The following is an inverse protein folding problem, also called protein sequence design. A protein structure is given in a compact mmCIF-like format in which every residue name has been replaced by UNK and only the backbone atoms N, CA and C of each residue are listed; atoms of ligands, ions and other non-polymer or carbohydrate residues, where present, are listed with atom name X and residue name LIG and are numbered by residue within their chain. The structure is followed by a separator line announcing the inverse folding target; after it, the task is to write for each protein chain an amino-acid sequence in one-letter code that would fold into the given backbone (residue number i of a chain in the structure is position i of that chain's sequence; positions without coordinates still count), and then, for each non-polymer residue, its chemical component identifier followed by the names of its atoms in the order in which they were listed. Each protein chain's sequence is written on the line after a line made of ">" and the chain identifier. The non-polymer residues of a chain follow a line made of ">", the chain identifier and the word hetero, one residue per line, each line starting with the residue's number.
data_IF_264589999925
#
_entry.id   IF_264589999925
#
_cell.length_a   1.000
_cell.length_b   1.000
_cell.length_c   1.000
_cell.angle_alpha   90.00
_cell.angle_beta   90.00
_cell.angle_gamma   90.00
#
_symmetry.space_group_name_H-M   'P 1'
#
loop_
_entity.id
_entity.type
_entity.pdbx_description
1 polymer ?
#
# COMPACT_ATOMS: atom_id res chain seq x y z
N UNK A 1 -17.66 76.21 -25.36
CA UNK A 1 -16.89 75.53 -24.60
C UNK A 1 -17.37 73.90 -24.72
N UNK A 2 -16.55 73.58 -25.44
CA UNK A 2 -16.60 71.92 -25.80
C UNK A 2 -16.18 70.78 -25.10
N UNK A 3 -15.79 70.41 -24.62
CA UNK A 3 -15.38 69.41 -23.72
C UNK A 3 -15.00 68.37 -24.78
N UNK A 4 -13.87 68.13 -24.92
CA UNK A 4 -13.09 66.88 -25.43
C UNK A 4 -12.87 65.78 -24.64
N UNK A 5 -13.90 64.75 -25.15
CA UNK A 5 -13.63 63.20 -24.41
C UNK A 5 -12.60 62.98 -24.74
N UNK A 6 -11.63 62.62 -23.49
CA UNK A 6 -10.74 61.32 -24.06
C UNK A 6 -11.28 60.13 -23.79
N UNK A 7 -10.67 59.25 -25.17
CA UNK A 7 -11.22 57.48 -24.94
C UNK A 7 -10.09 56.74 -23.51
N UNK A 8 -10.77 56.57 -22.78
CA UNK A 8 -10.00 55.29 -21.78
C UNK A 8 -9.55 54.26 -22.58
N UNK A 9 -8.55 54.16 -22.09
CA UNK A 9 -7.76 52.54 -23.07
C UNK A 9 -8.72 51.93 -22.57
N UNK A 10 -8.95 51.02 -23.56
CA UNK A 10 -9.36 49.59 -22.99
C UNK A 10 -9.12 48.99 -22.32
N UNK A 11 -9.63 47.60 -22.29
CA UNK A 11 -8.93 46.81 -21.05
C UNK A 11 -7.31 45.71 -22.12
N UNK A 12 -5.96 45.43 -21.30
CA UNK A 12 -5.15 45.35 -22.24
C UNK A 12 -5.19 43.45 -22.44
N UNK A 13 -5.19 43.68 -24.41
CA UNK A 13 -5.33 42.63 -24.81
C UNK A 13 -4.70 41.40 -24.97
N UNK A 14 -3.47 41.80 -23.91
CA UNK A 14 -2.16 40.98 -23.87
C UNK A 14 -1.94 40.11 -22.69
N UNK A 15 -2.64 39.65 -22.37
CA UNK A 15 -2.72 38.91 -21.12
C UNK A 15 -2.38 37.63 -21.98
N UNK A 16 -1.51 36.96 -22.33
CA UNK A 16 -0.88 35.92 -22.32
C UNK A 16 -1.70 34.30 -21.46
N UNK A 17 -2.73 33.72 -22.34
CA UNK A 17 -3.63 32.47 -21.52
C UNK A 17 -2.37 31.40 -21.74
N UNK A 18 -1.48 31.31 -20.14
CA UNK A 18 -1.30 29.86 -20.34
C UNK A 18 -2.13 28.83 -20.09
N UNK A 19 -1.98 28.10 -21.13
CA UNK A 19 -2.84 27.19 -21.35
C UNK A 19 -2.07 25.47 -20.89
N UNK A 20 -2.67 25.40 -19.23
CA UNK A 20 -2.13 24.66 -18.53
C UNK A 20 -2.47 23.03 -19.15
N UNK A 21 -3.55 22.34 -19.86
CA UNK A 21 -3.28 21.32 -20.10
C UNK A 21 -2.73 21.21 -21.07
N UNK A 22 -1.98 22.01 -22.07
CA UNK A 22 -1.50 21.85 -22.71
C UNK A 22 -0.10 21.55 -22.97
N UNK A 23 0.31 22.40 -21.87
CA UNK A 23 1.79 22.39 -21.09
C UNK A 23 1.77 20.75 -20.06
N UNK A 24 0.88 20.43 -19.40
CA UNK A 24 0.70 19.58 -18.66
C UNK A 24 0.75 17.81 -19.55
N UNK A 25 -0.20 18.22 -20.72
CA UNK A 25 -0.25 17.03 -21.73
C UNK A 25 1.38 16.72 -22.85
N UNK A 26 2.31 17.91 -22.59
CA UNK A 26 3.22 18.28 -23.09
C UNK A 26 4.03 17.17 -22.22
N UNK A 27 4.65 17.52 -21.29
CA UNK A 27 5.51 17.31 -20.16
C UNK A 27 5.21 16.02 -19.76
N UNK A 28 3.43 15.29 -19.79
CA UNK A 28 3.43 14.24 -19.52
C UNK A 28 4.35 13.20 -20.60
N UNK A 29 4.02 13.58 -22.05
CA UNK A 29 4.72 13.09 -23.07
C UNK A 29 6.25 12.76 -23.00
N UNK A 30 7.10 14.02 -22.51
CA UNK A 30 8.52 14.22 -22.78
C UNK A 30 8.98 13.01 -21.58
N UNK A 31 8.26 13.16 -20.50
CA UNK A 31 8.52 12.40 -19.66
C UNK A 31 8.52 10.70 -19.63
N UNK A 32 7.13 10.51 -20.25
CA UNK A 32 7.12 9.33 -20.74
C UNK A 32 7.53 8.88 -21.68
N UNK A 33 8.58 9.40 -22.88
CA UNK A 33 8.46 8.75 -23.58
C UNK A 33 10.27 8.75 -23.37
N UNK A 34 10.94 9.49 -22.61
CA UNK A 34 12.22 9.62 -21.57
C UNK A 34 12.50 7.92 -21.16
N UNK A 35 11.15 7.82 -20.31
CA UNK A 35 11.11 6.68 -19.38
C UNK A 35 10.96 5.35 -20.34
N UNK A 36 10.23 5.53 -21.72
CA UNK A 36 10.55 4.51 -22.26
C UNK A 36 11.91 4.12 -23.23
N UNK A 37 12.30 5.37 -23.44
CA UNK A 37 14.05 5.50 -23.95
C UNK A 37 15.19 4.55 -23.30
N UNK A 38 14.71 5.22 -22.20
CA UNK A 38 16.09 4.63 -20.95
C UNK A 38 15.39 2.90 -20.34
N UNK A 39 14.51 2.90 -20.67
CA UNK A 39 14.46 1.60 -20.10
C UNK A 39 14.74 0.81 -21.05
N UNK A 40 14.34 0.90 -23.02
CA UNK A 40 14.69 0.41 -23.44
C UNK A 40 16.08 0.04 -23.95
N UNK A 41 16.80 1.32 -23.56
CA UNK A 41 18.32 1.48 -23.68
C UNK A 41 19.18 0.04 -22.91
N UNK A 42 18.44 0.52 -21.38
CA UNK A 42 18.85 -0.45 -20.60
C UNK A 42 18.65 -1.57 -21.20
N UNK A 43 17.48 -2.44 -21.41
CA UNK A 43 17.30 -3.57 -21.74
C UNK A 43 17.96 -4.13 -23.01
N UNK A 44 18.39 -3.24 -23.78
CA UNK A 44 19.30 -3.40 -24.82
C UNK A 44 21.16 -3.72 -24.42
N UNK A 45 21.64 -2.98 -23.52
CA UNK A 45 22.47 -2.76 -22.93
C UNK A 45 23.06 -4.01 -22.04
N UNK A 46 21.94 -4.41 -21.45
CA UNK A 46 21.94 -5.86 -20.89
C UNK A 46 21.85 -7.27 -21.90
N UNK A 47 21.49 -6.70 -23.05
CA UNK A 47 20.70 -7.90 -23.62
C UNK A 47 22.54 -7.96 -24.63
N UNK A 48 23.52 -6.70 -24.88
CA UNK A 48 24.95 -6.77 -25.35
C UNK A 48 25.67 -7.36 -24.02
N UNK A 49 25.50 -7.31 -23.02
CA UNK A 49 25.92 -7.49 -21.97
C UNK A 49 26.25 -9.14 -21.64
N UNK A 50 24.96 -9.76 -22.18
CA UNK A 50 24.54 -11.11 -22.21
C UNK A 50 25.31 -11.56 -23.22
N UNK A 51 25.40 -11.19 -24.57
CA UNK A 51 25.69 -11.88 -25.89
C UNK A 51 26.77 -11.61 -25.71
N UNK A 52 27.58 -10.81 -24.80
CA UNK A 52 29.47 -10.45 -24.93
C UNK A 52 29.56 -9.54 -26.62
N UNK A 53 28.86 -9.33 -26.75
CA UNK A 53 28.94 -8.24 -27.77
C UNK A 53 27.73 -7.25 -28.42
N UNK A 54 27.93 -5.72 -29.38
CA UNK A 54 27.06 -5.56 -29.67
C UNK A 54 26.26 -5.68 -30.34
N UNK A 55 24.92 -5.06 -30.72
CA UNK A 55 23.96 -5.44 -32.42
C UNK A 55 24.81 -5.42 -33.60
N UNK A 56 24.85 -6.67 -34.18
CA UNK A 56 25.51 -6.71 -35.30
C UNK A 56 26.96 -6.71 -35.50
N UNK A 57 28.07 -6.49 -33.93
CA UNK A 57 29.26 -6.80 -33.89
C UNK A 57 29.14 -8.23 -34.29
N UNK A 58 30.38 -8.42 -35.00
CA UNK A 58 31.22 -9.91 -35.18
C UNK A 58 32.22 -10.46 -34.75
N UNK A 59 32.34 -10.40 -33.58
CA UNK A 59 33.33 -10.87 -32.75
C UNK A 59 33.28 -12.33 -32.24
N UNK A 60 34.68 -13.15 -32.16
CA UNK A 60 34.97 -14.46 -31.61
C UNK A 60 34.53 -15.13 -30.15
N UNK A 61 34.31 -13.82 -29.35
CA UNK A 61 34.25 -13.68 -28.24
C UNK A 61 32.24 -13.92 -27.89
N UNK A 62 31.63 -13.55 -28.64
CA UNK A 62 30.14 -13.60 -28.59
C UNK A 62 29.54 -14.86 -28.72
N UNK A 63 29.01 -14.72 -27.19
CA UNK A 63 28.51 -15.95 -26.42
C UNK A 63 26.77 -16.37 -27.11
N UNK A 64 26.12 -15.02 -27.50
CA UNK A 64 25.08 -15.50 -27.92
C UNK A 64 24.48 -14.33 -29.16
N UNK A 65 23.54 -14.40 -29.49
CA UNK A 65 22.74 -13.75 -30.76
C UNK A 65 21.48 -13.52 -30.59
N UNK A 66 21.24 -12.13 -30.65
CA UNK A 66 19.80 -11.57 -30.51
C UNK A 66 19.10 -12.21 -31.63
N UNK A 67 17.64 -12.51 -31.14
CA UNK A 67 16.47 -12.72 -32.21
C UNK A 67 15.10 -12.04 -32.27
N UNK A 68 15.50 -10.61 -32.36
CA UNK A 68 14.32 -9.46 -32.30
C UNK A 68 14.31 -9.43 -31.08
N UNK A 69 12.70 -8.91 -30.53
CA UNK A 69 12.43 -8.24 -29.63
C UNK A 69 10.67 -8.94 -29.39
N UNK A 70 9.87 -8.79 -27.91
CA UNK A 70 8.90 -8.88 -27.97
C UNK A 70 8.27 -7.87 -27.26
N UNK A 71 7.27 -7.21 -27.83
CA UNK A 71 6.61 -5.88 -26.74
C UNK A 71 6.04 -6.12 -25.48
N UNK A 72 6.29 -5.69 -24.60
CA UNK A 72 5.27 -5.36 -23.45
C UNK A 72 4.91 -4.01 -22.58
N UNK A 73 3.84 -4.31 -21.93
CA UNK A 73 3.57 -2.51 -21.46
C UNK A 73 3.74 -2.69 -20.18
N UNK A 74 4.53 -1.57 -19.68
CA UNK A 74 4.58 -1.68 -18.37
C UNK A 74 3.98 -0.04 -17.68
N UNK A 75 3.19 -0.14 -16.94
CA UNK A 75 2.81 0.83 -15.96
C UNK A 75 4.09 1.29 -15.14
N UNK A 76 4.28 2.92 -15.12
CA UNK A 76 4.97 3.96 -14.24
C UNK A 76 4.36 4.85 -13.67
N UNK A 77 5.20 5.11 -12.97
CA UNK A 77 4.49 6.75 -12.83
C UNK A 77 4.16 7.89 -13.59
N UNK A 78 5.13 7.66 -14.59
CA UNK A 78 5.30 8.40 -15.62
C UNK A 78 3.65 7.97 -16.79
N UNK A 79 3.08 7.13 -16.46
CA UNK A 79 2.10 6.29 -17.14
C UNK A 79 2.39 5.35 -17.68
N UNK A 80 1.54 4.40 -19.03
CA UNK A 80 1.95 2.93 -19.38
C UNK A 80 2.79 3.33 -20.55
N UNK A 81 4.33 3.03 -20.41
CA UNK A 81 5.84 2.71 -21.40
C UNK A 81 5.29 1.44 -22.03
N UNK A 82 6.17 1.42 -23.59
CA UNK A 82 6.10 0.20 -24.00
C UNK A 82 7.65 -0.34 -24.01
N UNK A 83 7.97 -1.42 -23.39
CA UNK A 83 9.24 -1.98 -23.44
C UNK A 83 9.87 -2.87 -24.72
N UNK A 84 10.99 -2.51 -25.34
CA UNK A 84 10.93 -4.28 -26.36
C UNK A 84 11.96 -4.89 -26.09
N UNK A 85 11.46 -5.95 -25.20
CA UNK A 85 12.23 -6.94 -24.67
C UNK A 85 12.99 -7.85 -25.53
N UNK A 86 14.31 -7.88 -25.21
CA UNK A 86 15.18 -8.71 -26.33
C UNK A 86 14.87 -9.93 -26.31
N UNK A 87 15.02 -10.75 -27.48
CA UNK A 87 15.01 -12.17 -27.77
C UNK A 87 16.03 -12.67 -27.93
N UNK A 88 16.98 -13.64 -26.94
CA UNK A 88 18.15 -14.53 -27.69
C UNK A 88 18.20 -15.92 -28.06
N UNK A 89 18.89 -16.20 -28.71
CA UNK A 89 18.39 -17.65 -29.34
C UNK A 89 19.07 -18.86 -28.81
N UNK A 90 20.09 -18.81 -28.31
CA UNK A 90 20.40 -19.86 -26.94
C UNK A 90 20.00 -20.26 -25.32
N UNK A 91 19.62 -18.89 -24.99
CA UNK A 91 18.93 -18.65 -23.74
C UNK A 91 17.61 -17.71 -23.57
N UNK A 92 17.32 -18.02 -22.66
CA UNK A 92 16.29 -16.64 -21.99
C UNK A 92 16.74 -15.47 -21.45
N UNK A 93 16.43 -14.57 -22.38
CA UNK A 93 16.87 -13.25 -21.99
C UNK A 93 15.73 -12.99 -20.27
N UNK A 94 17.16 -12.99 -19.00
CA UNK A 94 15.86 -12.73 -18.34
C UNK A 94 16.87 -11.00 -17.64
N UNK A 95 16.04 -10.27 -16.67
CA UNK A 95 16.83 -8.93 -16.78
C UNK A 95 16.49 -8.84 -15.46
N UNK A 96 17.87 -8.20 -14.87
CA UNK A 96 17.26 -7.19 -13.15
C UNK A 96 16.67 -6.47 -13.51
N UNK A 97 16.54 -5.88 -14.54
CA UNK A 97 15.85 -4.26 -14.86
C UNK A 97 14.39 -4.46 -14.02
N UNK A 98 13.79 -5.75 -14.63
CA UNK A 98 12.10 -5.52 -14.45
C UNK A 98 12.13 -7.29 -13.96
N UNK A 99 11.33 -7.29 -12.97
CA UNK A 99 10.76 -8.94 -13.07
C UNK A 99 10.56 -9.46 -14.15
N UNK A 100 11.01 -10.70 -14.43
CA UNK A 100 9.85 -11.21 -15.21
C UNK A 100 8.25 -11.51 -14.56
N UNK A 101 7.21 -11.27 -15.77
CA UNK A 101 5.87 -10.78 -15.97
C UNK A 101 5.28 -9.87 -15.09
N UNK A 102 6.10 -8.98 -14.59
CA UNK A 102 5.57 -7.44 -13.76
C UNK A 102 4.90 -6.68 -14.77
N UNK A 103 3.71 -6.19 -14.43
CA UNK A 103 2.91 -5.17 -15.43
C UNK A 103 3.05 -4.24 -14.86
N UNK A 104 3.50 -3.43 -13.50
CA UNK A 104 3.47 -2.35 -12.53
C UNK A 104 5.06 -2.16 -11.99
N UNK A 105 5.43 -0.91 -12.07
CA UNK A 105 6.75 -0.70 -10.90
C UNK A 105 5.83 -1.12 -9.72
N UNK A 106 6.93 -1.18 -9.31
CA UNK A 106 6.78 -1.50 -7.87
C UNK A 106 6.10 -0.16 -6.84
N UNK A 107 6.63 0.82 -7.13
CA UNK A 107 5.91 2.35 -6.40
C UNK A 107 4.40 2.60 -6.88
N UNK A 108 3.73 2.13 -8.04
CA UNK A 108 2.79 1.68 -8.77
C UNK A 108 1.86 1.18 -7.83
N UNK A 109 2.48 -0.44 -7.46
CA UNK A 109 1.73 -0.98 -6.55
C UNK A 109 1.63 -0.41 -5.33
N UNK A 110 2.65 -0.19 -4.65
CA UNK A 110 2.74 0.29 -3.13
C UNK A 110 1.77 1.44 -3.10
N UNK A 111 1.65 2.26 -4.25
CA UNK A 111 0.81 3.66 -3.90
C UNK A 111 -0.82 3.36 -4.01
N UNK A 112 -1.15 1.65 -4.96
CA UNK A 112 -2.15 1.70 -4.96
C UNK A 112 -2.68 0.24 -4.06
N UNK A 113 -1.76 -0.31 -2.96
CA UNK A 113 -2.07 -0.48 -1.11
C UNK A 113 -2.25 0.84 -0.47
N UNK A 114 -1.15 1.52 -0.43
CA UNK A 114 -1.42 3.00 0.54
C UNK A 114 -2.66 3.67 0.20
N UNK A 115 -3.49 3.77 -1.20
CA UNK A 115 -4.58 4.38 -0.87
C UNK A 115 -5.41 3.56 -0.87
N UNK A 116 -5.49 2.27 -0.46
CA UNK A 116 -6.33 1.32 -0.18
C UNK A 116 -6.73 1.50 1.14
N UNK A 117 -5.56 1.31 1.81
CA UNK A 117 -4.84 1.27 3.29
C UNK A 117 -5.70 2.82 4.12
N UNK A 118 -5.28 4.06 3.65
CA UNK A 118 -6.08 4.96 3.69
C UNK A 118 -7.85 4.74 3.84
N UNK A 119 -8.63 3.90 3.31
CA UNK A 119 -9.81 3.76 3.20
C UNK A 119 -10.55 4.33 1.87
N UNK A 120 -9.70 4.37 0.92
CA UNK A 120 -10.15 4.91 -0.32
C UNK A 120 -10.98 3.89 -1.51
N UNK A 121 -11.98 3.53 -1.65
CA UNK A 121 -12.61 2.81 -2.18
C UNK A 121 -12.28 2.33 -3.39
N UNK A 122 -12.20 0.34 -3.68
CA UNK A 122 -11.44 0.16 -4.67
C UNK A 122 -12.01 0.97 -6.63
N UNK A 123 -13.35 1.28 -6.45
CA UNK A 123 -13.94 2.25 -7.41
C UNK A 123 -13.14 3.57 -7.71
N UNK A 124 -12.90 3.74 -6.44
CA UNK A 124 -12.49 5.29 -6.62
C UNK A 124 -11.03 5.52 -6.73
N UNK A 125 -10.23 4.15 -6.39
CA UNK A 125 -8.92 4.05 -6.97
C UNK A 125 -8.70 4.11 -8.69
N UNK A 126 -9.79 3.51 -9.57
CA UNK A 126 -9.54 3.12 -10.43
C UNK A 126 -9.77 5.18 -11.28
N UNK A 127 -10.46 6.08 -10.66
CA UNK A 127 -10.55 6.96 -10.88
C UNK A 127 -9.51 7.64 -10.40
N UNK A 128 -8.71 7.75 -9.70
CA UNK A 128 -7.74 8.58 -9.00
C UNK A 128 -6.25 7.74 -10.16
N UNK A 129 -6.45 6.71 -10.32
CA UNK A 129 -5.30 6.03 -11.11
C UNK A 129 -5.29 6.69 -12.69
N UNK A 130 -6.27 6.91 -13.29
CA UNK A 130 -6.56 7.39 -14.38
C UNK A 130 -6.21 8.67 -14.58
N UNK A 131 -6.33 9.70 -13.15
CA UNK A 131 -5.93 10.95 -13.24
C UNK A 131 -4.48 11.09 -12.99
N UNK A 132 -3.62 10.35 -12.54
CA UNK A 132 -2.75 10.48 -12.10
C UNK A 132 -1.41 9.65 -13.18
N UNK A 133 -2.07 8.91 -13.71
CA UNK A 133 -1.12 8.18 -14.27
C UNK A 133 -1.89 7.67 -16.11
N UNK A 134 -2.83 8.12 -15.77
CA UNK A 134 -4.01 8.05 -17.54
C UNK A 134 -3.79 6.60 -17.70
N UNK A 135 -4.16 5.63 -16.66
CA UNK A 135 -4.78 4.20 -16.66
C UNK A 135 -5.48 3.68 -15.52
N UNK A 136 -6.64 3.17 -16.04
CA UNK A 136 -7.33 2.94 -15.54
C UNK A 136 -7.09 1.39 -14.18
N UNK A 137 -6.82 1.07 -13.43
CA UNK A 137 -6.47 -0.08 -12.64
C UNK A 137 -7.93 -0.51 -12.03
N UNK A 138 -7.80 -1.55 -12.72
CA UNK A 138 -9.09 -2.62 -12.53
C UNK A 138 -9.21 -3.08 -10.72
N UNK A 139 -10.42 -3.44 -10.33
CA UNK A 139 -11.19 -3.55 -8.87
C UNK A 139 -10.51 -4.50 -8.02
N UNK A 140 -10.40 -5.73 -9.46
CA UNK A 140 -9.51 -6.82 -9.24
C UNK A 140 -8.30 -6.82 -9.06
N UNK A 141 -7.25 -6.13 -9.61
CA UNK A 141 -5.64 -5.79 -9.65
C UNK A 141 -5.73 -5.34 -7.72
N UNK A 142 -6.71 -4.33 -7.44
CA UNK A 142 -6.71 -3.33 -6.19
C UNK A 142 -6.83 -5.30 -5.01
N UNK A 143 -7.78 -6.04 -5.55
CA UNK A 143 -7.90 -7.19 -4.54
C UNK A 143 -6.95 -7.78 -4.63
N UNK A 144 -6.07 -8.45 -5.48
CA UNK A 144 -5.27 -9.13 -5.60
C UNK A 144 -4.09 -8.84 -4.67
N UNK A 145 -3.52 -7.24 -5.20
CA UNK A 145 -2.77 -6.79 -3.98
C UNK A 145 -2.96 -6.52 -2.73
N UNK A 146 -4.45 -6.77 -2.17
CA UNK A 146 -4.74 -6.66 -0.74
C UNK A 146 -4.20 -8.23 -0.33
N UNK A 147 -4.37 -9.06 -1.08
CA UNK A 147 -4.05 -10.90 -0.91
C UNK A 147 -2.73 -10.45 -0.44
N UNK A 148 -1.79 -9.97 -1.07
CA UNK A 148 -0.30 -10.26 -0.73
C UNK A 148 -0.41 -9.33 0.67
N UNK A 149 -0.82 -8.59 1.31
CA UNK A 149 -0.64 -7.76 2.33
C UNK A 149 -1.25 -8.71 3.46
N UNK A 150 -2.38 -9.45 3.50
CA UNK A 150 -2.38 -10.14 4.19
C UNK A 150 -1.09 -11.08 4.91
N UNK A 151 -0.69 -11.80 3.99
CA UNK A 151 0.58 -12.10 4.58
C UNK A 151 1.85 -11.02 5.97
N UNK A 152 1.61 -9.92 5.46
CA UNK A 152 2.52 -8.90 6.31
C UNK A 152 1.26 -8.64 7.49
N UNK A 153 0.32 -8.57 7.34
CA UNK A 153 -0.52 -8.44 8.24
C UNK A 153 -0.40 -9.69 9.52
N UNK A 154 -0.59 -11.36 9.40
CA UNK A 154 -0.15 -12.33 9.89
C UNK A 154 0.75 -12.18 10.52
N UNK A 155 1.95 -12.16 9.49
CA UNK A 155 3.20 -12.02 10.19
C UNK A 155 3.38 -10.66 11.56
N UNK A 156 2.60 -9.52 11.17
CA UNK A 156 2.60 -8.57 12.43
C UNK A 156 1.75 -9.48 13.49
N UNK A 157 0.51 -9.60 12.90
CA UNK A 157 -0.65 -10.04 14.70
C UNK A 157 0.55 -11.15 15.25
N UNK A 158 1.46 -11.94 14.89
CA UNK A 158 1.77 -13.34 15.16
C UNK A 158 3.10 -12.48 15.61
N UNK A 159 3.94 -11.44 15.32
CA UNK A 159 4.96 -11.08 16.02
C UNK A 159 5.51 -11.26 17.70
N UNK A 160 6.52 -11.38 18.42
CA UNK A 160 6.93 -11.57 19.08
C UNK A 160 6.33 -9.95 20.26
N UNK A 161 6.10 -10.24 20.92
CA UNK A 161 5.94 -8.67 22.07
C UNK A 161 7.02 -8.60 22.94
N UNK A 162 7.67 -7.66 22.57
CA UNK A 162 8.86 -7.15 23.29
C UNK A 162 8.79 -6.49 24.47
N UNK A 163 10.02 -6.63 25.32
CA UNK A 163 9.95 -5.47 26.66
C UNK A 163 8.34 -6.03 27.77
N UNK A 164 8.46 -4.53 28.39
CA UNK A 164 7.54 -5.36 29.74
C UNK A 164 6.29 -3.86 29.06
N UNK A 165 4.88 -4.18 29.69
CA UNK A 165 3.75 -3.52 29.32
C UNK A 165 3.01 -3.25 30.90
N UNK A 166 3.20 -2.29 31.47
CA UNK A 166 2.73 -2.04 32.34
C UNK A 166 1.00 -1.80 32.91
N UNK A 167 0.77 -1.43 31.61
CA UNK A 167 -0.41 -0.64 31.16
C UNK A 167 -0.88 -1.12 29.66
N UNK A 168 -2.27 -1.81 29.74
CA UNK A 168 -3.15 -2.62 28.70
C UNK A 168 -4.17 -2.37 28.90
N UNK A 169 -4.48 -1.31 27.83
CA UNK A 169 -6.18 -0.90 27.23
C UNK A 169 -6.39 -2.31 26.48
N UNK A 170 -7.66 -2.87 26.75
CA UNK A 170 -8.55 -3.89 26.16
C UNK A 170 -10.04 -2.85 25.56
N UNK A 171 -10.63 -3.22 24.30
CA UNK A 171 -11.37 -2.62 23.82
C UNK A 171 -12.04 -3.81 22.43
N UNK A 172 -13.36 -3.63 22.74
CA UNK A 172 -13.83 -4.50 21.68
C UNK A 172 -14.84 -3.08 20.69
N UNK A 173 -14.42 -3.61 19.31
CA UNK A 173 -14.94 -2.72 18.14
C UNK A 173 -16.12 -3.82 17.44
N UNK A 174 -17.64 -3.02 17.17
CA UNK A 174 -18.30 -4.03 16.46
C UNK A 174 -18.30 -3.11 15.14
N UNK A 175 -17.84 -3.76 14.24
CA UNK A 175 -18.12 -3.40 12.73
C UNK A 175 -19.35 -3.95 12.25
N UNK A 176 -20.01 -3.43 11.05
CA UNK A 176 -20.71 -4.12 10.33
C UNK A 176 -19.85 -5.02 9.07
N UNK A 177 -19.68 -5.90 8.38
CA UNK A 177 -19.61 -6.84 7.39
C UNK A 177 -19.97 -7.03 6.59
N UNK A 178 -20.01 -7.10 5.16
CA UNK A 178 -21.13 -7.85 3.64
C UNK A 178 -20.44 -8.82 3.46
N UNK A 179 -21.21 -10.12 3.78
CA UNK A 179 -20.20 -11.57 2.80
C UNK A 179 -21.19 -11.74 2.64
N UNK A 180 -21.55 -12.64 1.06
CA UNK A 180 -22.53 -12.95 0.08
C UNK A 180 -23.79 -12.70 0.32
N UNK A 181 -23.72 -11.17 0.22
CA UNK A 181 -25.22 -10.49 0.32
C UNK A 181 -25.87 -10.22 1.70
N UNK A 182 -25.08 -10.85 2.82
CA UNK A 182 -25.88 -10.61 4.06
C UNK A 182 -24.57 -9.89 4.65
N UNK A 183 -25.73 -8.94 5.65
CA UNK A 183 -24.87 -8.16 6.47
C UNK A 183 -24.45 -8.64 8.07
N UNK A 184 -23.47 -8.84 8.32
CA UNK A 184 -22.97 -8.98 9.82
C UNK A 184 -22.71 -8.59 10.49
N UNK A 185 -22.19 -8.43 11.69
CA UNK A 185 -21.66 -7.95 13.10
C UNK A 185 -20.28 -8.62 13.08
N UNK A 186 -19.52 -7.87 13.21
CA UNK A 186 -18.16 -8.68 13.76
C UNK A 186 -17.53 -7.82 14.66
N UNK A 187 -17.31 -8.48 15.66
CA UNK A 187 -16.23 -7.75 16.86
C UNK A 187 -15.08 -7.75 16.85
N UNK A 188 -13.96 -6.66 16.67
CA UNK A 188 -12.65 -6.66 16.90
C UNK A 188 -12.27 -6.42 18.22
N UNK A 189 -11.50 -7.63 18.14
CA UNK A 189 -10.97 -7.60 20.02
C UNK A 189 -9.63 -6.76 19.62
N UNK A 190 -9.42 -5.72 20.27
CA UNK A 190 -7.97 -4.39 20.20
C UNK A 190 -7.61 -4.70 21.40
N UNK A 191 -6.37 -4.90 21.76
CA UNK A 191 -4.93 -4.57 22.73
C UNK A 191 -4.07 -3.31 22.93
N UNK A 192 -4.08 -2.59 23.20
CA UNK A 192 -2.87 -1.64 23.36
C UNK A 192 -2.40 -1.41 24.58
N UNK A 193 -1.16 -1.87 24.19
CA UNK A 193 -0.17 -1.37 25.59
C UNK A 193 0.64 -0.36 25.80
N UNK A 194 1.48 -0.01 26.81
CA UNK A 194 2.02 1.00 27.31
C UNK A 194 3.51 1.00 27.44
N UNK A 195 4.49 0.98 27.14
CA UNK A 195 5.39 0.09 27.33
C UNK A 195 6.35 0.96 28.64
N UNK A 196 7.50 0.82 29.28
CA UNK A 196 8.27 1.29 30.30
C UNK A 196 8.62 2.62 30.21
N UNK A 197 9.09 3.18 28.69
CA UNK A 197 9.01 4.22 28.34
C UNK A 197 7.48 5.09 27.97
N UNK A 198 6.86 4.64 28.40
CA UNK A 198 5.52 5.51 28.27
C UNK A 198 4.95 5.55 26.61
N UNK A 199 5.58 4.82 25.72
CA UNK A 199 4.68 4.97 24.64
C UNK A 199 3.87 3.65 24.44
N UNK A 200 2.38 4.06 23.46
CA UNK A 200 1.96 3.25 23.31
C UNK A 200 1.84 2.46 21.84
N UNK A 201 1.71 0.99 21.85
CA UNK A 201 1.44 0.47 20.66
C UNK A 201 0.29 -0.49 20.82
N UNK A 202 0.22 -1.03 19.73
CA UNK A 202 -0.68 -1.71 19.41
C UNK A 202 -0.22 -3.34 19.40
N UNK A 203 -0.86 -4.06 20.64
CA UNK A 203 -0.26 -5.33 21.33
C UNK A 203 -0.84 -6.65 19.97
N UNK A 204 -2.11 -6.52 19.74
CA UNK A 204 -3.06 -7.38 18.79
C UNK A 204 -4.33 -6.73 18.42
N UNK A 205 -4.86 -7.03 17.38
CA UNK A 205 -5.97 -6.89 16.86
C UNK A 205 -6.59 -8.07 16.28
N UNK A 206 -7.80 -9.00 16.69
CA UNK A 206 -8.42 -10.27 16.29
C UNK A 206 -9.62 -9.93 16.10
N UNK A 207 -10.19 -10.87 15.05
CA UNK A 207 -11.77 -11.31 15.05
C UNK A 207 -12.44 -11.87 15.86
N UNK A 208 -12.91 -11.65 16.56
CA UNK A 208 -14.19 -12.17 17.27
C UNK A 208 -15.61 -12.73 16.93
N UNK A 209 -16.14 -13.79 17.03
CA UNK A 209 -17.36 -14.06 16.90
C UNK A 209 -18.39 -12.85 17.44
N UNK A 210 -18.15 -12.55 18.89
CA UNK A 210 -19.07 -11.87 20.20
C UNK A 210 -17.72 -11.36 20.85
N UNK A 211 -18.23 -10.52 21.54
CA UNK A 211 -17.47 -9.96 23.08
C UNK A 211 -17.67 -10.59 24.37
N UNK A 212 -17.29 -12.04 23.67
CA UNK A 212 -17.56 -13.28 24.71
C UNK A 212 -16.31 -13.66 25.74
N UNK A 213 -16.54 -14.55 27.01
CA UNK A 213 -15.55 -14.85 27.44
C UNK A 213 -14.81 -15.59 27.08
N UNK A 214 -15.17 -16.41 25.53
CA UNK A 214 -14.29 -17.30 25.06
C UNK A 214 -12.98 -17.09 24.22
N UNK A 215 -13.99 -15.57 23.17
CA UNK A 215 -13.11 -14.51 22.67
C UNK A 215 -12.12 -13.73 23.20
N UNK A 216 -12.04 -13.36 24.10
CA UNK A 216 -11.44 -12.22 24.91
C UNK A 216 -10.53 -13.64 25.56
N UNK A 217 -10.62 -15.10 26.35
CA UNK A 217 -9.83 -15.75 26.92
C UNK A 217 -8.97 -15.97 25.58
N UNK A 218 -9.55 -16.63 24.45
CA UNK A 218 -8.28 -16.69 23.38
C UNK A 218 -7.24 -16.08 23.07
N UNK A 219 -7.94 -14.26 22.89
CA UNK A 219 -7.19 -12.88 22.70
C UNK A 219 -5.85 -12.96 23.82
N UNK A 220 -6.37 -13.12 25.06
CA UNK A 220 -5.52 -12.40 25.94
C UNK A 220 -4.34 -13.92 26.16
N UNK A 221 -4.47 -15.44 26.01
CA UNK A 221 -3.81 -16.32 25.49
C UNK A 221 -2.49 -15.48 24.51
N UNK A 222 -3.58 -15.50 23.23
CA UNK A 222 -2.46 -15.25 22.32
C UNK A 222 -1.19 -14.23 22.62
N UNK A 223 -1.93 -13.14 22.80
CA UNK A 223 -0.64 -11.90 23.88
C UNK A 223 0.02 -12.48 24.77
N UNK A 224 -0.31 -13.31 25.33
CA UNK A 224 0.54 -14.37 26.13
C UNK A 224 1.58 -15.11 25.82
N UNK A 225 1.02 -15.55 24.81
CA UNK A 225 1.94 -16.91 23.83
C UNK A 225 3.24 -15.99 23.36
N UNK A 226 2.94 -14.76 23.02
CA UNK A 226 3.34 -13.99 22.00
C UNK A 226 4.64 -13.09 22.65
N UNK A 227 4.89 -13.26 24.28
CA UNK A 227 5.12 -12.60 25.14
C UNK A 227 5.43 -11.44 26.00
N UNK A 228 3.66 -11.27 26.24
CA UNK A 228 2.63 -10.35 26.74
C UNK A 228 3.20 -10.44 28.26
N UNK A 229 3.80 -9.52 29.08
CA UNK A 229 4.62 -9.67 30.30
C UNK A 229 4.67 -8.44 30.50
N UNK A 230 4.74 -8.43 32.70
CA UNK A 230 4.73 -6.94 33.40
C UNK A 230 3.81 -6.12 33.57
N UNK A 231 2.78 -6.87 33.05
CA UNK A 231 1.15 -5.66 33.38
C UNK A 231 0.51 -5.80 34.38
N UNK A 232 0.38 -4.47 34.90
CA UNK A 232 0.20 -4.07 36.07
C UNK A 232 -1.13 -3.62 36.52
N UNK A 233 -1.27 -2.89 35.15
CA UNK A 233 -2.99 -2.49 34.91
C UNK A 233 -3.94 -3.33 33.62
N UNK A 234 -4.87 -3.65 33.93
CA UNK A 234 -5.60 -3.47 32.71
C UNK A 234 -6.56 -2.85 32.57
N UNK A 235 -7.17 -2.05 31.86
CA UNK A 235 -8.08 -0.88 31.26
C UNK A 235 -9.14 -1.40 30.45
N UNK A 236 -10.14 -1.22 30.79
CA UNK A 236 -11.42 -1.61 29.67
C UNK A 236 -12.71 -1.34 29.69
N UNK A 237 -13.59 -1.55 29.12
CA UNK A 237 -15.06 -1.90 29.83
C UNK A 237 -15.51 -2.25 30.45
N UNK A 238 -16.57 -2.47 31.14
CA UNK A 238 -17.54 -3.68 32.46
C UNK A 238 -17.87 -4.84 31.45
N UNK A 239 -17.32 -5.27 30.36
CA UNK A 239 -17.69 -6.43 29.48
C UNK A 239 -17.20 -7.64 30.61
N UNK A 240 -18.34 -7.84 31.32
CA UNK A 240 -18.14 -9.64 32.53
C UNK A 240 -17.61 -10.30 31.89
N UNK A 241 -17.31 -11.03 30.59
CA UNK A 241 -16.59 -12.13 29.75
C UNK A 241 -14.95 -11.28 30.00
N UNK A 242 -14.98 -10.13 30.03
CA UNK A 242 -13.46 -9.70 29.64
C UNK A 242 -13.04 -9.57 30.71
N UNK A 243 -13.30 -8.93 31.68
CA UNK A 243 -12.75 -9.06 33.55
C UNK A 243 -12.73 -10.18 33.98
N UNK A 244 -13.65 -11.06 33.36
CA UNK A 244 -13.39 -12.36 33.90
C UNK A 244 -11.78 -13.07 33.34
N UNK A 245 -11.78 -12.76 32.31
CA UNK A 245 -10.46 -13.19 31.36
C UNK A 245 -9.43 -12.36 31.52
N UNK A 246 -9.58 -11.47 32.16
CA UNK A 246 -8.42 -10.35 32.36
C UNK A 246 -7.91 -11.33 33.96
N UNK A 247 -8.53 -11.57 34.73
CA UNK A 247 -8.25 -12.26 36.03
C UNK A 247 -7.86 -13.27 36.12
N UNK A 248 -7.91 -14.27 35.38
CA UNK A 248 -7.27 -15.41 34.80
C UNK A 248 -6.39 -15.28 34.36
N UNK A 249 -6.33 -14.77 33.24
CA UNK A 249 -4.60 -14.84 32.77
C UNK A 249 -3.59 -13.57 33.19
N UNK A 250 -4.01 -12.37 33.98
CA UNK A 250 -3.35 -11.83 34.25
C UNK A 250 -3.63 -11.34 35.84
N UNK A 251 -3.34 -12.55 37.02
CA UNK A 251 -4.01 -12.31 38.25
C UNK A 251 -3.40 -11.33 39.09
N UNK A 252 -2.18 -10.84 38.67
CA UNK A 252 -1.08 -9.84 39.46
C UNK A 252 -1.62 -8.38 39.09
N UNK A 253 -2.55 -8.43 38.18
CA UNK A 253 -2.58 -7.25 37.36
C UNK A 253 -4.08 -6.76 38.11
N UNK A 254 -3.89 -5.48 38.52
CA UNK A 254 -5.38 -4.51 38.58
C UNK A 254 -6.27 -4.69 37.90
N UNK A 255 -7.31 -4.45 37.67
CA UNK A 255 -8.55 -3.70 36.90
C UNK A 255 -9.42 -2.51 37.08
N UNK A 256 -9.36 -1.69 36.17
CA UNK A 256 -9.91 -0.76 36.31
C UNK A 256 -10.77 -0.37 35.16
N UNK A 257 -12.20 0.27 35.32
CA UNK A 257 -12.99 0.74 34.40
C UNK A 257 -12.60 1.88 33.16
N UNK A 258 -12.96 1.49 32.19
CA UNK A 258 -12.38 2.88 30.97
C UNK A 258 -13.32 3.92 31.67
N UNK A 259 -12.95 4.99 31.97
CA UNK A 259 -13.32 6.48 32.42
C UNK A 259 -14.03 6.72 30.94
N UNK A 260 -13.89 6.37 29.46
CA UNK A 260 -14.93 6.74 28.60
C UNK A 260 -16.17 5.80 28.43
N UNK A 261 -15.99 4.52 28.99
CA UNK A 261 -17.17 3.84 29.21
C UNK A 261 -17.71 4.34 29.99
N UNK A 262 -17.58 4.30 31.14
CA UNK A 262 -18.49 4.84 32.26
C UNK A 262 -19.25 5.71 32.52
N UNK A 263 -19.26 6.65 31.44
CA UNK A 263 -20.32 7.86 31.03
C UNK A 263 -20.83 7.51 29.80
#
# INVERSE_FOLDING_TARGET
>A
MTTEDTPIPGPLNNVIRIDDERIKGHLDRVVRGTVEETLNALLDAEADRLCNAQRYERTEARRDTRAGHYERNLETKAGEVKLKVPKLRRQTFETAIIERYRRREASVEEALIEMYLAGVSVRRVEDITEALWGTRVSPSTVSDLNKRIYATIDAWRSRPIAGEHPYVYLDGIVMKRSWAGEVRNVSLLVAIGVNGEGYREILGIVEGAKEDKAGWSGFLKHLKERGLKGVQLIISDACIGLAESAAEFFPDAAWQRCVVHFY
#
